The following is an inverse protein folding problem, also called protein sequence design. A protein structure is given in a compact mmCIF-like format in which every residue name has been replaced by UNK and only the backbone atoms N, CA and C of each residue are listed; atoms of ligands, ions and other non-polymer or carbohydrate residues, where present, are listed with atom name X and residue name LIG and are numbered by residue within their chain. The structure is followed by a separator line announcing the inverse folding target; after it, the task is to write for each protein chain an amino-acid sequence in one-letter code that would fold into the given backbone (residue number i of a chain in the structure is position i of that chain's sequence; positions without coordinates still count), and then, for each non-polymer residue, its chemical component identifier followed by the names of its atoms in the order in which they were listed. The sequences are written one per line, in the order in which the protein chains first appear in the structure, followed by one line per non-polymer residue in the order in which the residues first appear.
data_IF_017152985043
#
_entry.id   IF_017152985043
#
_cell.length_a   1.000
_cell.length_b   1.000
_cell.length_c   1.000
_cell.angle_alpha   90.00
_cell.angle_beta   90.00
_cell.angle_gamma   90.00
#
_symmetry.space_group_name_H-M   'P 1'
#
loop_
_entity.id
_entity.type
_entity.pdbx_description
1 polymer ?
#
# COMPACT_ATOMS: atom_id res chain seq x y z
N UNK A 1 -6.91 -15.80 -2.06
CA UNK A 1 -7.22 -14.59 -2.54
C UNK A 1 -6.97 -13.04 -1.24
N UNK A 2 -5.92 -12.55 -1.30
CA UNK A 2 -6.28 -11.25 -0.08
C UNK A 2 -6.85 -9.98 -0.63
N UNK A 3 -7.59 -9.05 0.56
CA UNK A 3 -7.73 -8.09 -0.17
C UNK A 3 -7.08 -6.96 0.89
N UNK A 4 -6.11 -5.80 -0.16
CA UNK A 4 -5.61 -5.09 0.50
C UNK A 4 -6.11 -3.35 -0.54
N UNK A 5 -4.98 -2.47 0.37
CA UNK A 5 -5.17 -1.00 -0.52
C UNK A 5 -4.58 -0.83 -1.42
N UNK A 6 -4.78 0.37 -2.05
CA UNK A 6 -3.52 1.15 -2.84
C UNK A 6 -2.73 1.41 -1.84
N UNK A 7 -2.53 1.66 -0.83
CA UNK A 7 -1.28 2.17 0.10
C UNK A 7 -0.66 0.82 0.36
N UNK A 8 -1.29 -0.37 0.12
CA UNK A 8 -0.36 -2.24 0.63
C UNK A 8 0.95 -2.02 0.02
N UNK A 9 1.83 -2.19 1.12
CA UNK A 9 3.40 -1.98 0.43
C UNK A 9 3.48 -3.21 -0.16
N UNK A 10 4.41 -2.62 -1.47
CA UNK A 10 4.75 -3.72 -2.96
C UNK A 10 5.34 -4.65 -2.66
N UNK A 11 6.49 -5.29 -1.27
CA UNK A 11 6.65 -6.03 -1.11
C UNK A 11 5.80 -7.15 -0.65
N UNK A 12 5.05 -6.74 0.11
CA UNK A 12 3.64 -7.84 0.21
C UNK A 12 2.64 -8.51 -0.93
N UNK A 13 2.52 -7.33 -1.72
CA UNK A 13 2.23 -8.03 -3.36
C UNK A 13 3.12 -8.95 -3.53
N UNK A 14 4.24 -8.99 -3.65
CA UNK A 14 5.40 -9.52 -4.62
C UNK A 14 5.37 -11.09 -3.82
N UNK A 15 5.41 -10.41 -2.31
CA UNK A 15 5.56 -11.84 -1.15
C UNK A 15 4.41 -12.65 -1.78
N UNK A 16 2.86 -12.26 -1.46
CA UNK A 16 1.60 -13.00 -2.37
C UNK A 16 2.12 -13.64 -3.35
N UNK A 17 2.68 -12.65 -4.45
CA UNK A 17 2.49 -13.12 -5.87
C UNK A 17 3.28 -14.55 -5.89
N UNK A 18 4.42 -14.53 -5.33
CA UNK A 18 5.83 -15.46 -4.65
C UNK A 18 4.88 -17.14 -4.28
N UNK A 19 3.68 -16.81 -3.38
CA UNK A 19 3.26 -17.72 -3.22
C UNK A 19 1.71 -18.37 -3.96
N UNK A 20 1.44 -17.49 -4.98
CA UNK A 20 0.84 -18.13 -5.86
C UNK A 20 -0.61 -17.36 -4.98
N UNK A 21 -0.74 -16.39 -3.97
CA UNK A 21 -2.06 -15.77 -3.80
C UNK A 21 -2.29 -14.81 -4.12
N UNK A 22 -3.69 -14.89 -5.10
CA UNK A 22 -4.20 -13.01 -5.52
C UNK A 22 -4.22 -12.37 -4.78
N UNK A 23 -3.91 -11.22 -5.22
CA UNK A 23 -3.87 -9.63 -4.18
C UNK A 23 -5.13 -8.97 -5.31
N UNK A 24 -5.60 -8.63 -4.65
CA UNK A 24 -7.29 -7.32 -4.88
C UNK A 24 -7.30 -6.28 -4.22
N UNK A 25 -6.78 -5.13 -5.24
CA UNK A 25 -6.63 -3.55 -4.65
C UNK A 25 -7.88 -3.04 -4.19
N UNK A 26 -8.13 -2.43 -2.95
CA UNK A 26 -9.34 -1.67 -2.70
C UNK A 26 -8.76 -0.33 -2.62
N UNK A 27 -9.71 0.20 -2.56
CA UNK A 27 -9.49 2.00 -2.11
C UNK A 27 -9.44 2.38 -0.60
N UNK A 28 -8.67 2.96 -0.37
CA UNK A 28 -8.06 3.44 1.18
C UNK A 28 -9.36 3.29 1.98
N UNK A 29 -9.86 2.93 2.91
CA UNK A 29 -10.80 2.45 3.95
C UNK A 29 -10.95 1.35 4.51
N UNK A 30 -11.25 0.95 5.75
CA UNK A 30 -11.43 -0.38 5.95
C UNK A 30 -12.78 -1.30 5.15
N UNK A 31 -13.67 0.33 4.92
CA UNK A 31 -15.00 -0.26 3.98
C UNK A 31 -15.05 -0.59 2.83
N UNK A 32 -14.22 0.19 2.46
CA UNK A 32 -13.41 -0.67 1.01
C UNK A 32 -13.15 -1.53 0.80
N UNK A 33 -12.40 -2.18 1.66
CA UNK A 33 -11.91 -3.76 1.56
C UNK A 33 -12.38 -4.64 2.02
N UNK A 34 -13.77 -4.06 2.70
CA UNK A 34 -14.72 -4.74 3.00
C UNK A 34 -15.97 -5.37 2.03
N UNK A 35 -16.00 -4.38 1.46
CA UNK A 35 -16.47 -4.25 0.09
C UNK A 35 -15.82 -5.29 -0.49
N UNK A 36 -14.87 -5.08 -1.16
CA UNK A 36 -14.26 -5.86 -2.07
C UNK A 36 -13.85 -7.54 -1.81
N UNK A 37 -13.73 -7.31 -0.17
CA UNK A 37 -13.44 -9.15 0.37
C UNK A 37 -15.30 -9.53 -0.13
N UNK A 38 -15.99 -9.47 0.40
CA UNK A 38 -17.28 -9.45 0.23
C UNK A 38 -17.75 -10.11 -1.18
N UNK A 39 -17.27 -9.08 -2.30
CA UNK A 39 -17.64 -9.20 -3.94
C UNK A 39 -16.90 -10.31 -4.19
N UNK A 40 -15.58 -10.80 -3.35
CA UNK A 40 -14.74 -11.97 -4.34
C UNK A 40 -14.29 -13.30 -3.17
N UNK A 41 -15.09 -13.40 -2.36
CA UNK A 41 -15.19 -14.45 -1.21
C UNK A 41 -13.81 -14.20 -0.42
N UNK A 42 -13.05 -13.67 -0.25
CA UNK A 42 -12.03 -13.58 0.51
C UNK A 42 -12.18 -13.44 1.86
N UNK A 43 -11.69 -14.14 2.68
CA UNK A 43 -11.87 -13.98 4.24
C UNK A 43 -10.69 -13.42 4.84
N UNK A 44 -9.79 -12.95 3.95
CA UNK A 44 -8.72 -12.25 4.58
C UNK A 44 -8.36 -10.66 4.25
N UNK A 45 -7.89 -9.78 4.88
CA UNK A 45 -8.29 -8.41 4.23
C UNK A 45 -7.41 -7.34 4.75
N UNK A 46 -6.66 -6.37 4.75
CA UNK A 46 -6.49 -5.26 5.56
C UNK A 46 -5.81 -4.16 4.86
N UNK A 47 -5.07 -3.34 5.77
CA UNK A 47 -4.55 -2.11 5.22
C UNK A 47 -3.19 -1.78 6.03
N UNK A 48 -2.32 -1.32 5.74
CA UNK A 48 -0.64 -1.05 5.78
C UNK A 48 -0.52 -0.28 7.33
N UNK A 49 -1.80 0.68 7.91
CA UNK A 49 -1.99 1.08 9.39
C UNK A 49 -2.31 -0.32 10.32
N UNK A 50 -2.23 -1.83 9.83
CA UNK A 50 -2.43 -2.54 10.83
C UNK A 50 -4.26 -2.74 11.29
N UNK A 51 -4.80 -2.62 10.49
CA UNK A 51 -6.11 -2.86 10.45
C UNK A 51 -6.42 -4.16 9.78
N UNK A 52 -6.75 -5.00 10.08
CA UNK A 52 -6.80 -6.58 9.48
C UNK A 52 -8.01 -6.71 9.59
N UNK A 53 -8.61 -7.55 8.66
CA UNK A 53 -9.95 -8.55 8.63
C UNK A 53 -9.91 -9.68 8.52
N UNK A 54 -10.54 -10.60 9.56
CA UNK A 54 -10.51 -11.95 9.11
C UNK A 54 -12.02 -12.23 8.91
N UNK A 55 -13.42 -12.37 8.15
CA UNK A 55 -14.35 -12.33 7.65
C UNK A 55 -14.75 -14.05 8.19
N UNK A 56 -14.32 -14.80 8.41
CA UNK A 56 -14.14 -16.26 8.67
C UNK A 56 -14.19 -16.04 10.56
N UNK A 57 -13.68 -15.15 11.16
CA UNK A 57 -13.83 -15.18 12.49
C UNK A 57 -14.86 -14.01 13.16
N UNK A 58 -14.81 -12.98 12.36
CA UNK A 58 -15.30 -11.74 12.78
C UNK A 58 -16.38 -10.94 11.52
N UNK A 59 -17.42 -10.25 11.73
CA UNK A 59 -17.76 -9.45 10.45
C UNK A 59 -17.45 -8.16 10.58
N UNK A 60 -16.43 -7.73 11.12
CA UNK A 60 -15.20 -6.23 10.88
C UNK A 60 -14.37 -6.86 11.61
N UNK A 61 -13.17 -5.75 10.96
CA UNK A 61 -12.31 -5.43 11.78
C UNK A 61 -11.88 -5.69 12.93
N UNK A 62 -11.24 -6.63 14.08
CA UNK A 62 -11.32 -6.60 15.15
C UNK A 62 -9.41 -6.70 15.85
N UNK A 63 -8.87 -5.94 16.17
CA UNK A 63 -7.84 -6.05 16.54
C UNK A 63 -7.23 -7.50 17.78
N UNK A 64 -8.31 -7.68 18.81
CA UNK A 64 -7.74 -8.57 19.55
C UNK A 64 -8.53 -9.98 18.50
N UNK A 65 -9.07 -9.89 17.85
CA UNK A 65 -9.36 -11.28 16.73
C UNK A 65 -8.26 -11.46 15.86
N UNK A 66 -7.72 -10.39 15.31
CA UNK A 66 -6.20 -10.24 14.55
C UNK A 66 -5.07 -10.48 15.47
N UNK A 67 -4.90 -10.86 16.51
CA UNK A 67 -4.17 -10.77 17.85
C UNK A 67 -3.93 -12.19 18.09
N UNK A 68 -5.24 -12.57 18.18
CA UNK A 68 -5.60 -14.59 18.27
C UNK A 68 -4.69 -14.83 16.95
N UNK A 69 -5.16 -14.72 15.68
CA UNK A 69 -4.99 -15.19 14.67
C UNK A 69 -3.26 -14.98 14.50
N UNK A 70 -3.04 -14.21 15.09
CA UNK A 70 -1.38 -14.01 14.50
C UNK A 70 -0.71 -15.06 15.98
N UNK A 71 -1.17 -14.92 17.00
CA UNK A 71 -0.86 -16.26 18.26
C UNK A 71 -1.32 -17.29 17.76
N UNK A 72 -2.24 -17.84 17.13
CA UNK A 72 -2.31 -18.67 16.66
C UNK A 72 -1.26 -19.46 15.60
N UNK A 73 -0.76 -19.07 14.56
CA UNK A 73 0.26 -19.12 13.69
C UNK A 73 1.40 -19.04 14.42
N UNK A 74 1.39 -18.76 15.30
CA UNK A 74 3.05 -18.37 16.34
C UNK A 74 2.94 -20.18 16.64
N UNK A 75 1.82 -20.62 17.37
CA UNK A 75 2.11 -21.42 17.71
C UNK A 75 2.06 -22.85 16.90
N UNK A 76 1.52 -22.77 16.06
CA UNK A 76 1.83 -23.45 14.93
C UNK A 76 3.25 -23.65 13.80
N UNK A 77 3.33 -22.64 13.87
CA UNK A 77 4.98 -22.92 12.67
C UNK A 77 5.72 -23.36 13.27
N UNK A 78 5.91 -23.31 14.53
CA UNK A 78 7.23 -23.40 15.97
C UNK A 78 8.20 -22.40 15.43
N UNK A 79 7.68 -21.21 15.18
CA UNK A 79 8.55 -20.16 15.00
C UNK A 79 8.32 -19.05 15.56
N UNK A 80 9.33 -17.58 15.78
CA UNK A 80 8.94 -16.55 16.44
C UNK A 80 8.57 -15.43 15.53
N UNK A 81 7.92 -14.46 16.04
CA UNK A 81 7.74 -13.62 15.52
C UNK A 81 8.42 -12.92 14.21
N UNK A 82 9.70 -12.39 14.58
CA UNK A 82 10.75 -11.68 14.34
C UNK A 82 11.15 -12.66 12.65
N UNK A 83 10.80 -14.38 12.68
CA UNK A 83 11.15 -14.88 11.78
C UNK A 83 9.56 -14.90 10.62
N UNK A 84 8.62 -15.15 11.06
CA UNK A 84 7.69 -14.73 10.05
C UNK A 84 7.38 -12.92 9.63
N UNK A 85 7.97 -12.21 10.43
CA UNK A 85 8.12 -11.14 9.79
C UNK A 85 8.99 -11.25 8.57
N UNK A 86 10.41 -11.98 8.51
CA UNK A 86 11.25 -11.75 7.57
C UNK A 86 10.92 -12.03 5.92
N UNK A 87 9.76 -13.23 6.57
CA UNK A 87 9.29 -13.33 5.02
C UNK A 87 9.01 -12.52 3.99
N UNK A 88 8.17 -11.17 4.24
CA UNK A 88 8.30 -10.39 3.20
C UNK A 88 9.21 -9.30 3.53
N UNK A 89 9.70 -8.83 2.52
CA UNK A 89 10.43 -7.68 2.25
C UNK A 89 10.01 -6.56 2.47
N UNK A 90 9.93 -5.66 3.47
CA UNK A 90 9.28 -4.47 3.24
C UNK A 90 10.18 -3.40 2.17
N UNK A 91 9.15 -2.88 1.05
CA UNK A 91 9.78 -1.95 0.55
C UNK A 91 9.62 -0.71 1.15
N UNK A 92 10.79 0.61 1.05
CA UNK A 92 10.87 1.84 1.55
C UNK A 92 9.89 2.19 0.70
N UNK A 93 9.39 3.30 1.73
CA UNK A 93 8.20 4.66 1.03
C UNK A 93 8.24 5.47 1.58
N UNK A 94 8.25 6.66 0.76
CA UNK A 94 8.48 7.93 0.99
C UNK A 94 6.95 8.19 0.27
N UNK A 95 6.69 9.53 1.46
CA UNK A 95 5.34 9.99 1.08
C UNK A 95 5.78 11.62 1.33
N UNK A 96 5.53 12.73 0.29
CA UNK A 96 5.85 13.68 0.55
C UNK A 96 4.47 14.87 0.23
N UNK A 97 4.13 15.72 1.02
CA UNK A 97 3.00 16.62 1.40
C UNK A 97 3.24 17.39 0.62
N UNK A 98 2.80 17.69 -0.58
CA UNK A 98 3.22 19.69 -0.99
C UNK A 98 1.69 20.11 -0.80
N UNK A 99 1.82 21.73 -0.46
CA UNK A 99 0.26 21.97 -0.76
C UNK A 99 0.32 22.56 -1.88
N UNK A 100 -1.08 22.49 -2.12
CA UNK A 100 -1.54 23.28 -3.34
C UNK A 100 -2.32 24.23 -3.19
N UNK A 101 -1.66 25.35 -3.24
CA UNK A 101 -2.36 26.85 -3.33
C UNK A 101 -3.82 27.10 -4.20
N UNK A 102 -3.71 25.97 -4.96
CA UNK A 102 -5.31 26.21 -5.90
C UNK A 102 -5.36 24.71 -6.48
N UNK A 103 -6.56 24.69 -6.90
CA UNK A 103 -7.09 22.90 -7.45
C UNK A 103 -5.82 22.85 -8.64
N UNK A 104 -5.30 21.90 -8.18
CA UNK A 104 -4.00 21.30 -9.48
C UNK A 104 -4.92 20.14 -10.45
N UNK A 105 -5.41 20.39 -11.45
CA UNK A 105 -5.57 19.66 -12.45
C UNK A 105 -4.32 18.39 -12.43
N UNK A 106 -4.44 17.25 -11.62
CA UNK A 106 -3.40 16.35 -11.77
C UNK A 106 -3.74 15.61 -13.59
N UNK A 107 -4.72 15.29 -13.33
CA UNK A 107 -4.79 14.50 -14.64
C UNK A 107 -4.58 15.32 -16.22
N UNK A 108 -4.27 16.65 -16.17
CA UNK A 108 -4.22 17.68 -16.81
C UNK A 108 -2.61 17.94 -17.30
N UNK A 109 -1.53 17.93 -15.73
CA UNK A 109 -0.58 18.33 -15.66
C UNK A 109 0.58 17.65 -16.06
N UNK A 110 0.81 17.79 -17.82
CA UNK A 110 1.48 17.53 -18.57
C UNK A 110 3.22 17.18 -18.70
N UNK A 111 3.63 17.88 -17.44
CA UNK A 111 5.33 18.08 -16.50
C UNK A 111 5.08 16.62 -16.24
N UNK A 112 3.82 16.89 -14.85
CA UNK A 112 3.63 15.74 -13.96
C UNK A 112 3.50 14.30 -14.55
N UNK A 113 2.55 14.58 -15.21
CA UNK A 113 2.63 12.80 -16.08
C UNK A 113 3.84 12.74 -16.99
N UNK A 114 4.50 12.84 -17.42
CA UNK A 114 5.55 12.89 -18.19
C UNK A 114 6.53 12.47 -17.18
N UNK A 115 6.97 12.86 -15.91
CA UNK A 115 7.93 12.76 -15.16
C UNK A 115 7.55 11.10 -14.88
N UNK A 116 6.15 11.13 -14.32
CA UNK A 116 5.69 10.04 -13.39
C UNK A 116 5.97 9.06 -14.06
N UNK A 117 5.62 8.87 -15.64
CA UNK A 117 6.14 8.04 -16.68
C UNK A 117 7.33 7.34 -16.77
N UNK A 118 8.41 8.79 -16.88
CA UNK A 118 9.88 8.62 -16.70
C UNK A 118 10.43 7.50 -15.14
N UNK A 119 9.78 7.66 -13.95
CA UNK A 119 10.02 7.80 -13.08
C UNK A 119 9.26 6.28 -12.82
N UNK A 120 8.67 5.56 -13.31
CA UNK A 120 7.56 4.51 -13.16
C UNK A 120 8.81 3.39 -14.22
N UNK A 121 8.48 3.78 -15.34
CA UNK A 121 9.79 3.00 -15.78
C UNK A 121 10.84 2.72 -16.09
N UNK A 122 11.90 4.02 -14.53
CA UNK A 122 12.80 3.69 -14.15
C UNK A 122 12.67 2.62 -12.83
N UNK A 123 11.83 2.43 -12.39
CA UNK A 123 11.59 1.75 -10.61
C UNK A 123 10.82 0.37 -11.79
N UNK A 124 10.43 0.09 -12.95
CA UNK A 124 10.03 -0.74 -13.32
C UNK A 124 9.01 -1.73 -12.20
N UNK A 125 9.22 -3.00 -12.13
CA UNK A 125 8.63 -4.28 -11.31
C UNK A 125 9.11 -3.72 -9.70
N UNK A 126 9.91 -3.39 -9.43
CA UNK A 126 10.42 -2.73 -8.38
C UNK A 126 9.89 -1.57 -7.35
N UNK A 127 9.16 -0.93 -7.91
CA UNK A 127 8.59 0.50 -7.96
C UNK A 127 7.80 0.57 -8.07
N UNK A 128 6.85 1.92 -7.78
CA UNK A 128 6.08 2.23 -7.63
C UNK A 128 5.65 3.70 -7.55
N UNK A 129 4.85 4.67 -8.41
CA UNK A 129 4.35 6.32 -7.74
C UNK A 129 2.67 5.85 -7.67
N UNK A 130 2.23 7.16 -6.75
CA UNK A 130 0.84 7.02 -6.22
C UNK A 130 0.73 8.62 -6.01
N UNK A 131 0.18 9.14 -6.98
CA UNK A 131 -0.18 10.81 -6.65
C UNK A 131 -1.92 11.04 -6.69
N UNK A 132 -1.76 11.97 -5.54
CA UNK A 132 -3.30 12.16 -5.34
C UNK A 132 -3.46 13.20 -4.50
N UNK A 133 -4.54 13.77 -4.47
CA UNK A 133 -4.83 15.14 -4.00
C UNK A 133 -5.52 14.38 -2.34
N UNK A 134 -5.64 15.13 -1.36
CA UNK A 134 -6.06 15.16 -0.28
C UNK A 134 -7.79 15.41 -0.35
N UNK A 135 -8.43 14.53 0.25
CA UNK A 135 -9.80 14.52 0.67
C UNK A 135 -9.54 15.74 1.34
N UNK A 136 -9.41 16.11 2.59
CA UNK A 136 -9.79 16.83 3.91
C UNK A 136 -8.74 18.01 3.62
N UNK A 137 -7.21 17.89 3.46
CA UNK A 137 -6.61 18.74 3.04
C UNK A 137 -5.95 19.45 1.70
N UNK A 138 -5.69 20.45 1.97
CA UNK A 138 -5.18 21.34 0.99
C UNK A 138 -3.67 20.80 0.63
N UNK A 139 -3.51 19.48 0.04
CA UNK A 139 -2.58 19.09 -0.20
C UNK A 139 -2.39 18.38 -1.73
N UNK A 140 -1.57 18.10 -2.19
CA UNK A 140 -1.05 16.87 -3.11
C UNK A 140 -0.19 15.84 -2.58
N UNK A 141 -0.19 14.36 -2.36
CA UNK A 141 0.66 13.47 -1.68
C UNK A 141 1.04 12.93 -2.77
N UNK A 142 2.31 12.74 -2.80
CA UNK A 142 3.73 11.80 -3.36
C UNK A 142 4.06 11.22 -2.93
N UNK A 143 3.39 10.12 -3.55
CA UNK A 143 4.18 9.00 -2.63
C UNK A 143 4.86 7.79 -3.78
N UNK A 144 6.19 7.73 -3.13
CA UNK A 144 6.89 6.39 -4.13
C UNK A 144 7.65 5.67 -3.70
N UNK A 145 7.59 4.15 -3.79
CA UNK A 145 7.67 2.76 -2.95
C UNK A 145 8.71 2.41 -3.91
N UNK A 146 10.09 1.70 -3.71
CA UNK A 146 11.21 0.97 -4.51
C UNK A 146 11.82 0.14 -3.39
N UNK A 147 12.54 -0.74 -4.01
CA UNK A 147 13.49 -1.98 -3.29
C UNK A 147 14.73 -0.63 -2.50
N UNK A 148 15.34 0.28 -3.60
CA UNK A 148 16.24 0.99 -2.74
C UNK A 148 15.43 2.34 -1.97
N UNK A 149 16.04 2.65 -0.93
CA UNK A 149 15.78 3.73 -0.65
C UNK A 149 16.01 5.28 -0.71
N UNK A 150 17.04 5.16 -1.21
CA UNK A 150 17.88 6.64 -2.20
C UNK A 150 17.07 6.79 -3.26
N UNK A 151 17.18 5.36 -4.21
CA UNK A 151 16.01 5.55 -5.76
C UNK A 151 14.37 6.25 -5.14
N UNK A 152 14.00 6.00 -4.11
CA UNK A 152 12.96 5.91 -3.67
C UNK A 152 12.81 7.53 -2.83
N UNK A 153 13.77 8.12 -2.21
CA UNK A 153 13.91 9.48 -1.91
C UNK A 153 13.69 10.49 -2.96
N UNK A 154 14.50 10.15 -4.15
CA UNK A 154 15.43 11.12 -4.83
C UNK A 154 13.89 10.60 -6.34
N UNK A 155 13.34 10.19 -6.53
CA UNK A 155 11.93 10.07 -7.52
C UNK A 155 10.54 10.64 -6.48
N UNK A 156 10.70 10.63 -5.28
CA UNK A 156 9.46 11.26 -4.69
C UNK A 156 10.02 12.81 -4.86
N UNK A 157 11.38 13.27 -4.57
CA UNK A 157 11.54 14.55 -4.28
C UNK A 157 11.16 15.34 -5.74
N UNK A 158 11.88 14.54 -7.30
CA UNK A 158 11.49 14.99 -8.56
C UNK A 158 10.36 15.25 -8.37
N UNK A 159 9.33 14.74 -8.35
CA UNK A 159 7.79 14.35 -8.53
C UNK A 159 7.51 15.90 -7.88
N UNK A 160 7.57 15.52 -6.30
CA UNK A 160 7.49 16.86 -5.45
C UNK A 160 7.41 18.41 -6.13
N UNK A 161 8.55 17.94 -6.54
CA UNK A 161 9.59 19.79 -7.11
C UNK A 161 8.70 20.28 -8.37
N UNK A 162 7.88 19.82 -8.82
CA UNK A 162 7.19 19.35 -9.97
C UNK A 162 5.89 20.08 -9.91
N UNK A 163 5.37 19.89 -8.25
CA UNK A 163 4.16 20.30 -7.84
C UNK A 163 4.65 21.62 -6.60
N UNK A 164 5.59 22.11 -6.39
CA UNK A 164 6.15 23.38 -5.20
C UNK A 164 5.80 24.54 -6.56
#
# INVERSE_FOLDING_TARGET
IVVGTKMTNLGMRHGLRNLNIDFIEADVGDRYVMEKMKKHGSVLGGEGSGHMICLDKSTSGDGIVSAIQVLEVLAKSNSNLNQLKNEMVKYPQVLINVRANKSIDLDSHQMLNKTMLEVEKSLGDEGRVLIRASGTEPLIRVMVEAKDMKVTQQSAEKLADILR
#
